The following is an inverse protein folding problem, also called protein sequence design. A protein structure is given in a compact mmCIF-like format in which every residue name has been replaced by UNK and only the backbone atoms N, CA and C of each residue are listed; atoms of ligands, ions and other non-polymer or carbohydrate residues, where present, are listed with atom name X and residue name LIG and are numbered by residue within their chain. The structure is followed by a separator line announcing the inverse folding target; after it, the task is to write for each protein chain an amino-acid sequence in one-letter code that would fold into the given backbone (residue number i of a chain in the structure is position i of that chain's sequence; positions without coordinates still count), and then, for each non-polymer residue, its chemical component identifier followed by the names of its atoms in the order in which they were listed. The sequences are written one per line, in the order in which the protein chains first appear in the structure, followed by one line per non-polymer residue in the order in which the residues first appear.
data_IF_103594613911
#
_entry.id   IF_103594613911
#
_cell.length_a   1.000
_cell.length_b   1.000
_cell.length_c   1.000
_cell.angle_alpha   90.00
_cell.angle_beta   90.00
_cell.angle_gamma   90.00
#
_symmetry.space_group_name_H-M   'P 1'
#
loop_
_entity.id
_entity.type
_entity.pdbx_description
1 polymer ?
#
# COMPACT_ATOMS: atom_id res chain seq x y z
N UNK A 1 30.05 12.37 14.22
CA UNK A 1 29.06 11.50 13.04
C UNK A 1 28.00 11.20 14.39
N UNK A 2 26.93 11.95 14.23
CA UNK A 2 25.31 11.46 14.86
C UNK A 2 25.12 10.09 15.85
N UNK A 3 24.65 10.40 16.88
CA UNK A 3 24.49 9.32 17.39
C UNK A 3 22.91 8.88 16.66
N UNK A 4 22.82 7.44 16.24
CA UNK A 4 21.39 7.46 15.66
C UNK A 4 20.83 6.67 16.70
N UNK A 5 20.24 6.54 17.69
CA UNK A 5 19.46 5.59 19.00
C UNK A 5 18.33 4.88 18.36
N UNK A 6 17.50 4.09 19.28
CA UNK A 6 15.85 3.78 18.57
C UNK A 6 15.21 4.82 19.01
N UNK A 7 15.02 5.33 19.64
CA UNK A 7 14.16 6.52 19.98
C UNK A 7 13.87 7.26 18.98
N UNK A 8 15.03 7.98 18.02
CA UNK A 8 15.11 8.46 16.91
C UNK A 8 14.44 7.42 16.06
N UNK A 9 14.97 6.46 15.40
CA UNK A 9 14.46 5.34 14.82
C UNK A 9 13.14 5.27 15.09
N UNK A 10 12.68 5.26 15.75
CA UNK A 10 11.21 5.02 16.23
C UNK A 10 10.30 6.35 15.70
N UNK A 11 10.97 7.56 16.27
CA UNK A 11 10.13 8.75 15.37
C UNK A 11 10.13 9.17 14.17
N UNK A 12 11.19 8.81 13.13
CA UNK A 12 11.14 8.29 12.43
C UNK A 12 10.23 7.79 11.50
N UNK A 13 10.02 6.86 11.77
CA UNK A 13 8.89 5.60 11.64
C UNK A 13 7.48 6.04 11.85
N UNK A 14 7.52 6.68 13.06
CA UNK A 14 5.92 7.54 13.14
C UNK A 14 5.61 8.22 11.96
N UNK A 15 6.73 9.52 12.19
CA UNK A 15 6.39 10.22 10.94
C UNK A 15 5.78 9.73 9.65
N UNK A 16 6.97 8.75 9.27
CA UNK A 16 6.64 7.95 7.84
C UNK A 16 5.39 7.26 7.24
N UNK A 17 4.38 6.33 9.03
CA UNK A 17 3.36 6.11 8.69
C UNK A 17 2.29 6.92 8.70
N UNK A 18 2.42 8.29 8.93
CA UNK A 18 1.33 9.25 9.01
C UNK A 18 0.91 9.73 7.53
N UNK A 19 2.28 9.57 6.66
CA UNK A 19 2.03 10.01 5.28
C UNK A 19 1.76 8.59 4.50
N UNK A 20 1.73 7.27 4.77
CA UNK A 20 1.41 6.41 4.44
C UNK A 20 1.46 5.39 4.82
N UNK A 21 0.95 4.61 5.43
CA UNK A 21 1.15 3.89 6.24
C UNK A 21 0.97 2.48 5.55
N UNK A 22 0.64 2.59 4.09
CA UNK A 22 0.94 1.41 2.93
C UNK A 22 2.45 1.27 2.64
N UNK A 23 3.35 1.89 3.13
CA UNK A 23 4.79 1.88 2.50
C UNK A 23 5.68 1.02 3.66
N UNK A 24 5.05 1.32 4.88
CA UNK A 24 5.43 0.12 6.10
C UNK A 24 5.70 -0.81 6.04
N UNK A 25 4.01 -1.78 5.13
CA UNK A 25 3.76 -2.81 4.45
C UNK A 25 4.12 -3.36 3.26
N UNK A 26 4.72 -2.88 2.59
CA UNK A 26 5.38 -2.39 0.95
C UNK A 26 6.35 -3.17 0.94
N UNK A 27 7.26 -2.94 2.62
CA UNK A 27 8.40 -3.46 2.72
C UNK A 27 8.35 -5.36 2.69
N UNK A 28 7.21 -5.26 3.49
CA UNK A 28 7.09 -6.69 3.55
C UNK A 28 6.29 -7.08 2.62
N UNK A 29 6.79 -7.51 1.05
CA UNK A 29 6.34 -8.32 0.12
C UNK A 29 5.44 -9.35 0.79
N UNK A 30 4.72 -9.39 0.37
CA UNK A 30 3.37 -10.41 0.23
C UNK A 30 4.08 -11.64 -0.51
N UNK A 31 4.26 -12.99 -0.25
CA UNK A 31 4.83 -13.71 -0.99
C UNK A 31 3.54 -13.85 -2.08
N UNK A 32 4.00 -13.59 -3.49
CA UNK A 32 3.33 -14.01 -4.38
C UNK A 32 3.34 -12.42 -5.55
N UNK A 33 2.26 -12.45 -6.16
CA UNK A 33 1.85 -11.12 -6.84
C UNK A 33 0.59 -10.69 -6.26
N UNK A 34 0.28 -9.12 -6.22
CA UNK A 34 -0.71 -8.23 -5.25
C UNK A 34 -1.62 -8.67 -6.71
N UNK A 35 -2.97 -9.01 -5.84
CA UNK A 35 -4.46 -9.23 -6.84
C UNK A 35 -5.03 -8.05 -6.70
N UNK A 36 -4.93 -7.72 -7.80
CA UNK A 36 -5.56 -6.10 -8.69
C UNK A 36 -6.88 -6.65 -9.31
N UNK A 37 -8.12 -5.93 -8.86
CA UNK A 37 -9.52 -5.92 -9.65
C UNK A 37 -9.81 -4.75 -9.74
N UNK A 38 -9.78 -4.07 -11.12
CA UNK A 38 -10.70 -2.63 -11.55
C UNK A 38 -12.03 -2.98 -11.92
N UNK A 39 -13.12 -1.86 -11.49
CA UNK A 39 -14.24 -2.16 -11.65
C UNK A 39 -15.05 -0.81 -12.33
N UNK A 40 -14.81 -0.48 -13.68
CA UNK A 40 -15.21 0.56 -14.37
C UNK A 40 -16.95 0.58 -13.95
N UNK A 41 -17.65 1.66 -13.74
CA UNK A 41 -19.36 1.45 -13.36
C UNK A 41 -19.50 3.11 -14.04
N UNK A 42 -20.69 3.38 -14.72
CA UNK A 42 -21.03 3.80 -14.94
C UNK A 42 -21.89 5.04 -13.85
N UNK A 43 -22.57 6.08 -14.40
CA UNK A 43 -23.55 7.34 -13.34
C UNK A 43 -24.53 6.75 -12.51
N UNK A 44 -24.62 5.25 -13.69
CA UNK A 44 -26.31 4.63 -12.92
C UNK A 44 -25.50 3.69 -11.88
N UNK A 45 -24.37 3.80 -11.64
CA UNK A 45 -23.77 2.27 -11.04
C UNK A 45 -23.49 1.03 -11.51
N UNK A 46 -23.53 0.64 -13.08
CA UNK A 46 -23.93 -0.46 -13.85
C UNK A 46 -22.25 -0.79 -14.07
N UNK A 47 -22.18 -1.96 -14.01
CA UNK A 47 -20.55 -2.37 -14.80
C UNK A 47 -20.39 -2.53 -16.16
N UNK A 48 -19.19 -1.49 -16.25
CA UNK A 48 -19.47 -1.09 -17.39
C UNK A 48 -18.19 -2.16 -18.08
N UNK A 49 -16.60 -2.21 -17.49
CA UNK A 49 -15.84 -2.98 -17.42
C UNK A 49 -15.27 -3.76 -16.63
N UNK A 50 -14.27 -4.44 -16.42
CA UNK A 50 -13.48 -5.40 -15.37
C UNK A 50 -11.93 -5.81 -15.74
N UNK A 51 -11.11 -5.42 -15.62
CA UNK A 51 -9.83 -5.41 -15.79
C UNK A 51 -9.50 -6.43 -14.50
N UNK A 52 -8.38 -7.41 -14.59
CA UNK A 52 -8.02 -7.89 -13.05
C UNK A 52 -6.54 -8.31 -13.91
N UNK A 53 -5.72 -8.54 -12.42
CA UNK A 53 -4.40 -8.61 -12.89
C UNK A 53 -4.06 -9.72 -11.10
N UNK A 54 -3.66 -10.84 -11.63
CA UNK A 54 -3.37 -11.36 -10.30
C UNK A 54 -4.45 -12.30 -9.50
N UNK A 55 -5.43 -12.06 -10.21
CA UNK A 55 -7.15 -12.49 -9.74
C UNK A 55 -7.30 -13.73 -9.04
N UNK A 56 -6.59 -14.97 -10.05
CA UNK A 56 -6.56 -15.87 -10.08
C UNK A 56 -6.66 -17.30 -9.05
#
# INVERSE_FOLDING_TARGET
KGEVNEGLLNMVEMAFRAYDPCFGCAAHTLPGQMPLEVRLRDPQGNLVQRLTQYVD
#
